data_IF_873792532369
#
_entry.id   IF_873792532369
#
_cell.length_a   1.000
_cell.length_b   1.000
_cell.length_c   1.000
_cell.angle_alpha   90.00
_cell.angle_beta   90.00
_cell.angle_gamma   90.00
#
_symmetry.space_group_name_H-M   'P 1'
#
loop_
_entity.id
_entity.type
_entity.pdbx_description
1 polymer ?
#
# COMPACT_ATOMS: atom_id res chain seq x y z
N UNK A 1 37.61 1.75 6.31
CA UNK A 1 36.91 3.34 5.61
C UNK A 1 35.28 2.97 5.62
N UNK A 2 34.72 3.64 6.42
CA UNK A 2 33.07 3.38 6.76
C UNK A 2 32.49 4.09 5.06
N UNK A 3 31.78 3.54 4.44
CA UNK A 3 31.51 3.83 3.73
C UNK A 3 29.98 4.24 4.25
N UNK A 4 29.93 5.27 3.61
CA UNK A 4 28.37 6.29 4.19
C UNK A 4 27.42 6.12 2.96
N UNK A 5 26.53 4.75 3.24
CA UNK A 5 25.73 4.24 2.46
C UNK A 5 24.70 5.96 2.32
N UNK A 6 24.42 6.86 1.28
CA UNK A 6 23.08 7.65 1.06
C UNK A 6 22.05 6.78 0.92
N UNK A 7 20.96 6.58 2.19
CA UNK A 7 19.70 6.36 2.00
C UNK A 7 18.89 6.65 0.79
N UNK A 8 18.89 5.12 0.43
CA UNK A 8 17.69 5.27 -1.23
C UNK A 8 16.64 6.42 -0.75
N UNK A 9 16.03 6.98 -1.96
CA UNK A 9 15.12 7.93 -2.25
C UNK A 9 14.21 7.39 -2.71
N UNK A 10 13.01 7.11 -1.71
CA UNK A 10 11.94 6.01 -2.42
C UNK A 10 11.02 7.19 -2.81
N UNK A 11 9.88 7.04 -3.97
CA UNK A 11 8.83 7.83 -4.84
C UNK A 11 7.83 8.11 -3.62
N UNK A 12 7.22 9.30 -3.27
CA UNK A 12 5.88 9.52 -2.33
C UNK A 12 4.99 8.36 -2.78
N UNK A 13 3.54 8.69 -2.11
CA UNK A 13 2.38 7.92 -2.17
C UNK A 13 1.66 7.76 -3.37
N UNK A 14 2.20 9.28 -4.19
CA UNK A 14 1.68 9.55 -5.46
C UNK A 14 2.18 8.90 -6.75
N UNK A 15 3.68 9.50 -6.63
CA UNK A 15 5.00 8.38 -7.61
C UNK A 15 5.29 6.99 -7.28
N UNK A 16 4.88 6.72 -6.25
CA UNK A 16 4.20 5.37 -6.05
C UNK A 16 3.12 4.58 -6.73
N UNK A 17 2.14 5.31 -6.55
CA UNK A 17 1.07 4.31 -7.64
C UNK A 17 0.95 3.59 -8.39
N UNK A 18 0.34 2.39 -7.53
CA UNK A 18 0.86 0.86 -8.63
C UNK A 18 0.17 1.04 -10.33
N UNK A 19 -1.07 1.67 -10.33
CA UNK A 19 -2.02 2.35 -10.97
C UNK A 19 -1.28 3.01 -12.07
N UNK A 20 -0.87 4.12 -11.71
CA UNK A 20 0.03 4.85 -12.46
C UNK A 20 1.84 4.53 -12.89
N UNK A 21 2.24 3.63 -12.65
CA UNK A 21 3.73 2.86 -12.47
C UNK A 21 2.98 2.04 -12.99
N UNK A 22 1.85 1.57 -13.82
CA UNK A 22 1.55 0.22 -14.79
C UNK A 22 1.69 -1.21 -14.33
N UNK A 23 2.38 -1.27 -12.82
CA UNK A 23 2.56 -2.44 -12.54
C UNK A 23 1.21 -4.07 -12.52
N UNK A 24 1.53 -4.96 -13.49
CA UNK A 24 0.97 -5.84 -13.65
C UNK A 24 -0.89 -5.84 -14.49
N UNK A 25 -0.36 -4.30 -15.50
CA UNK A 25 -1.24 -3.78 -16.49
C UNK A 25 -1.04 -4.15 -17.65
N UNK A 26 -2.35 -5.31 -18.63
CA UNK A 26 -2.28 -6.07 -19.45
C UNK A 26 -1.90 -7.43 -19.61
N UNK A 27 -2.35 -8.42 -20.52
CA UNK A 27 -2.31 -9.70 -20.94
C UNK A 27 -0.88 -10.31 -21.93
N UNK A 28 0.01 -11.03 -21.42
CA UNK A 28 0.84 -10.59 -20.27
C UNK A 28 1.17 -9.04 -20.30
N UNK A 29 1.43 -8.73 -18.77
CA UNK A 29 1.58 -7.62 -18.19
C UNK A 29 3.14 -7.23 -19.11
N UNK A 30 4.06 -5.67 -19.37
CA UNK A 30 5.46 -6.15 -20.25
C UNK A 30 6.58 -6.41 -18.87
N UNK A 31 7.69 -7.07 -19.33
CA UNK A 31 8.37 -7.86 -18.39
C UNK A 31 8.70 -6.43 -17.69
N UNK A 32 9.05 -5.92 -17.86
CA UNK A 32 9.70 -4.50 -17.27
C UNK A 32 8.63 -4.07 -15.98
N UNK A 33 7.11 -4.47 -16.24
CA UNK A 33 5.87 -4.31 -15.21
C UNK A 33 5.31 -5.66 -14.56
N UNK A 34 6.05 -6.72 -14.85
CA UNK A 34 5.62 -8.25 -13.88
C UNK A 34 6.44 -8.21 -12.89
N UNK A 35 5.44 -8.17 -11.83
CA UNK A 35 5.80 -8.78 -10.27
C UNK A 35 6.02 -9.73 -10.37
N UNK A 36 7.16 -10.53 -9.56
CA UNK A 36 6.92 -12.07 -9.31
C UNK A 36 6.99 -12.44 -7.24
N UNK A 37 7.19 -13.68 -7.54
CA UNK A 37 7.30 -14.42 -6.05
C UNK A 37 8.69 -14.80 -5.87
N UNK A 38 8.98 -15.62 -7.01
CA UNK A 38 10.00 -16.49 -6.89
C UNK A 38 11.62 -15.56 -7.28
N UNK A 39 11.41 -14.41 -7.32
CA UNK A 39 12.28 -13.19 -7.42
C UNK A 39 12.14 -12.24 -6.46
N UNK A 40 11.51 -12.32 -5.16
CA UNK A 40 10.77 -11.46 -4.48
C UNK A 40 10.50 -10.20 -4.49
N UNK A 41 10.76 -9.83 -5.95
CA UNK A 41 9.68 -8.08 -6.18
C UNK A 41 8.80 -8.13 -5.66
N UNK A 42 7.66 -9.19 -5.27
CA UNK A 42 6.55 -9.18 -4.41
C UNK A 42 6.34 -8.55 -3.04
N UNK A 43 8.04 -8.09 -2.76
CA UNK A 43 7.83 -7.61 -1.56
C UNK A 43 8.88 -6.22 -1.27
N UNK A 44 9.27 -6.08 -2.45
CA UNK A 44 10.12 -4.76 -2.98
C UNK A 44 9.28 -3.45 -3.16
N UNK A 45 9.80 -2.60 -2.66
CA UNK A 45 9.09 -1.10 -2.73
C UNK A 45 9.30 -0.75 -4.45
N UNK A 46 8.90 0.20 -5.18
CA UNK A 46 7.13 0.21 -4.97
C UNK A 46 6.29 -1.28 -5.54
N UNK A 47 7.13 -2.25 -5.57
CA UNK A 47 5.91 -3.19 -6.54
C UNK A 47 4.65 -4.07 -5.21
N UNK A 48 5.47 -3.45 -3.87
CA UNK A 48 4.73 -4.16 -2.74
C UNK A 48 3.21 -3.59 -2.38
N UNK A 49 2.68 -2.30 -3.13
CA UNK A 49 1.66 -1.48 -2.99
C UNK A 49 0.85 -1.72 -4.05
N UNK A 50 1.01 -2.87 -4.65
CA UNK A 50 0.48 -4.03 -5.82
C UNK A 50 -0.11 -5.21 -5.36
N UNK A 51 1.34 -5.47 -5.07
CA UNK A 51 1.24 -7.14 -4.91
C UNK A 51 0.68 -7.18 -3.44
N UNK A 52 0.56 -6.92 -2.74
CA UNK A 52 0.06 -7.08 -1.37
C UNK A 52 -1.82 -7.30 -1.34
N UNK A 53 -2.48 -6.23 -1.89
CA UNK A 53 -3.42 -6.39 -2.61
C UNK A 53 -4.34 -7.81 -3.29
N UNK A 54 -2.83 -8.05 -4.07
CA UNK A 54 -3.07 -8.89 -4.97
C UNK A 54 -2.68 -10.47 -4.61
N UNK A 55 -2.03 -10.99 -3.50
CA UNK A 55 -1.37 -11.77 -3.29
C UNK A 55 -1.43 -13.08 -3.19
N UNK A 56 -3.59 -13.32 -3.76
CA UNK A 56 -3.61 -14.79 -4.03
C UNK A 56 -3.75 -14.69 -5.78
N UNK A 57 -2.63 -13.97 -6.17
CA UNK A 57 -2.20 -14.14 -7.76
C UNK A 57 -0.76 -14.71 -7.73
N UNK A 58 -0.03 -14.64 -6.45
CA UNK A 58 1.32 -15.39 -6.16
C UNK A 58 1.45 -16.69 -6.19
N UNK A 59 0.87 -17.23 -4.93
CA UNK A 59 0.73 -18.47 -4.54
C UNK A 59 -0.29 -18.92 -3.95
N UNK A 60 -0.11 -20.26 -3.79
CA UNK A 60 -1.51 -20.96 -3.53
C UNK A 60 -2.23 -20.00 -2.34
N UNK A 61 -3.65 -19.82 -2.10
CA UNK A 61 -4.32 -19.67 -0.73
C UNK A 61 -5.81 -20.23 -1.16
N UNK A 62 -5.89 -20.41 0.08
CA UNK A 62 -7.32 -20.93 -0.02
C UNK A 62 -8.48 -19.51 0.52
N UNK A 63 -9.75 -20.10 -0.11
CA UNK A 63 -10.96 -18.67 0.55
C UNK A 63 -11.11 -19.51 2.07
N UNK A 64 -11.35 -18.46 2.86
CA UNK A 64 -11.73 -18.78 4.04
C UNK A 64 -13.31 -18.39 4.13
N UNK A 65 -14.63 -18.96 3.76
CA UNK A 65 -15.83 -18.51 4.02
C UNK A 65 -16.37 -17.78 5.10
N UNK A 66 -17.19 -16.78 4.68
CA UNK A 66 -17.53 -16.04 5.97
C UNK A 66 -18.44 -17.23 6.66
N UNK A 67 -19.20 -16.60 7.51
CA UNK A 67 -19.95 -17.00 8.38
C UNK A 67 -21.41 -17.41 7.74
N UNK A 68 -22.31 -18.35 7.39
CA UNK A 68 -23.92 -18.25 7.08
C UNK A 68 -24.12 -17.07 7.88
N UNK A 69 -25.44 -16.46 7.30
CA UNK A 69 -26.30 -15.47 7.29
C UNK A 69 -25.99 -14.30 7.11
N UNK A 70 -26.75 -13.14 7.41
CA UNK A 70 -26.51 -11.64 6.68
C UNK A 70 -25.40 -10.99 7.44
N UNK A 71 -24.46 -10.47 6.84
CA UNK A 71 -23.69 -9.75 7.61
C UNK A 71 -24.15 -8.68 8.59
N UNK A 72 -23.99 -8.33 9.90
CA UNK A 72 -23.70 -7.54 10.71
C UNK A 72 -23.64 -5.71 10.01
N UNK A 73 -24.76 -5.03 10.11
CA UNK A 73 -24.37 -3.57 9.78
C UNK A 73 -23.68 -3.12 10.86
N UNK A 74 -22.47 -1.87 10.13
CA UNK A 74 -21.57 -0.69 11.01
C UNK A 74 -22.18 0.18 10.94
N UNK A 75 -22.85 0.36 12.39
CA UNK A 75 -23.69 1.72 12.48
C UNK A 75 -22.42 3.34 12.05
N UNK A 76 -23.00 3.71 11.11
CA UNK A 76 -22.20 4.82 10.32
C UNK A 76 -22.20 6.05 11.49
N UNK A 77 -21.22 6.80 11.55
CA UNK A 77 -21.18 8.18 11.99
C UNK A 77 -20.29 9.06 11.37
N UNK A 78 -20.44 9.31 10.37
CA UNK A 78 -19.72 9.59 9.16
C UNK A 78 -18.87 11.01 9.51
N UNK A 79 -17.96 11.74 9.46
CA UNK A 79 -17.20 12.47 9.81
C UNK A 79 -16.23 12.86 8.44
N UNK A 80 -16.70 14.29 8.20
CA UNK A 80 -15.85 14.78 7.46
C UNK A 80 -14.85 15.72 7.65
N UNK A 81 -14.30 15.72 8.93
CA UNK A 81 -13.34 17.02 8.94
C UNK A 81 -12.08 15.91 9.98
N UNK A 82 -11.87 15.16 9.51
CA UNK A 82 -11.06 13.96 9.74
C UNK A 82 -9.58 13.84 9.15
N UNK A 83 -9.20 14.36 7.70
CA UNK A 83 -8.55 15.02 7.58
C UNK A 83 -8.06 15.99 7.43
N UNK A 84 -8.16 17.02 7.94
CA UNK A 84 -8.02 18.38 8.72
C UNK A 84 -7.53 18.07 10.28
N UNK A 85 -7.59 16.85 10.74
CA UNK A 85 -6.97 16.24 12.46
C UNK A 85 -5.70 16.57 12.32
N UNK A 86 -5.07 17.34 13.30
CA UNK A 86 -3.92 17.87 13.65
C UNK A 86 -2.96 17.47 14.70
N UNK A 87 -2.10 16.61 14.58
CA UNK A 87 -0.76 15.95 15.60
C UNK A 87 0.28 16.24 14.99
N UNK A 88 1.41 15.89 16.34
CA UNK A 88 2.46 15.83 16.17
C UNK A 88 3.15 14.50 16.44
N UNK A 89 3.68 13.76 15.21
CA UNK A 89 4.20 12.78 15.06
C UNK A 89 5.46 11.73 16.49
N UNK A 90 5.23 11.21 16.72
CA UNK A 90 6.56 10.48 17.72
C UNK A 90 8.06 11.13 16.76
N UNK A 91 8.53 11.46 16.13
CA UNK A 91 9.54 12.31 15.47
C UNK A 91 9.48 14.08 15.91
N UNK A 92 8.40 14.31 16.60
CA UNK A 92 8.17 15.67 16.55
C UNK A 92 7.11 16.60 15.32
N UNK A 93 6.69 16.00 14.24
CA UNK A 93 6.80 16.65 13.07
C UNK A 93 5.32 16.62 13.22
N UNK A 94 4.59 18.03 12.74
CA UNK A 94 3.40 18.42 12.67
C UNK A 94 2.59 18.07 11.83
N UNK A 95 1.90 17.46 11.50
CA UNK A 95 1.16 17.05 9.96
C UNK A 95 -0.20 16.66 10.70
N UNK A 96 -1.60 16.94 9.48
CA UNK A 96 -2.63 16.64 9.39
C UNK A 96 -2.90 15.00 9.39
N UNK A 97 -4.00 14.67 9.19
CA UNK A 97 -4.39 12.94 9.36
C UNK A 97 -4.39 12.57 8.06
N UNK A 98 -4.60 13.53 6.91
CA UNK A 98 -4.50 13.02 5.55
C UNK A 98 -2.91 13.22 5.04
N UNK A 99 -1.98 14.02 5.52
CA UNK A 99 -0.63 13.80 5.56
C UNK A 99 0.04 12.60 5.94
N UNK A 100 -0.16 12.65 7.23
CA UNK A 100 -0.16 11.28 7.81
C UNK A 100 -0.12 10.24 6.49
N UNK A 101 -1.28 9.38 6.54
CA UNK A 101 -1.52 8.46 5.72
C UNK A 101 -0.68 8.45 4.18
N UNK A 102 -0.91 9.54 3.40
CA UNK A 102 0.46 9.73 2.48
C UNK A 102 1.95 9.43 2.66
N UNK A 103 2.31 9.66 3.87
CA UNK A 103 3.54 9.95 4.53
C UNK A 103 3.69 8.25 4.63
N UNK A 104 2.46 7.09 5.05
CA UNK A 104 2.65 6.11 5.51
C UNK A 104 2.10 4.93 4.26
N UNK A 105 2.20 5.38 2.83
CA UNK A 105 1.83 5.00 2.10
C UNK A 105 0.53 4.06 1.88
N UNK A 106 -0.60 4.60 3.04
CA UNK A 106 -2.17 3.33 3.12
C UNK A 106 -2.85 3.00 1.96
N UNK A 107 -3.21 2.05 2.30
CA UNK A 107 -3.84 0.96 1.06
C UNK A 107 -5.25 1.14 1.85
N UNK A 108 -5.67 1.36 3.01
CA UNK A 108 -6.71 1.33 4.17
C UNK A 108 -6.88 1.57 4.89
N UNK A 109 -7.90 2.14 5.74
CA UNK A 109 -7.76 2.79 7.29
C UNK A 109 -9.33 2.83 7.63
#
# INVERSE_FOLDING_TARGET
>A
MSDTLTPPTWPDAHASNPQALGWMQGSPPPADKTIRFDDGSFLRFPQLRWSLSHLREFVPTTAIERAPGAPSALPLALRDDLDALRFTSMHGEAMSWREALLRTYYDGI
#
